data_IF_541162696644
#
_entry.id   IF_541162696644
#
_cell.length_a   1.000
_cell.length_b   1.000
_cell.length_c   1.000
_cell.angle_alpha   90.00
_cell.angle_beta   90.00
_cell.angle_gamma   90.00
#
_symmetry.space_group_name_H-M   'P 1'
#
loop_
_entity.id
_entity.type
_entity.pdbx_description
1 polymer ?
#
# COMPACT_ATOMS: atom_id res chain seq x y z
N UNK A 1 7.37 10.36 -0.34
CA UNK A 1 6.35 11.08 -0.25
C UNK A 1 5.09 10.00 -0.65
N UNK A 2 4.57 10.25 -2.10
CA UNK A 2 3.80 9.22 -2.52
C UNK A 2 3.26 7.73 -2.32
N UNK A 3 4.50 6.97 -2.32
CA UNK A 3 4.11 5.94 -1.53
C UNK A 3 3.58 5.92 -0.49
N UNK A 4 4.28 6.12 0.57
CA UNK A 4 3.15 6.59 1.77
C UNK A 4 2.08 6.96 2.24
N UNK A 5 1.68 8.03 1.38
CA UNK A 5 0.25 8.52 1.02
C UNK A 5 -0.85 7.22 0.61
N UNK A 6 -0.17 6.56 -0.04
CA UNK A 6 -1.09 5.47 -0.86
C UNK A 6 -1.05 4.77 -0.06
N UNK A 7 -0.26 4.35 0.97
CA UNK A 7 -0.10 2.96 1.77
C UNK A 7 -1.12 3.74 2.87
N UNK A 8 -1.35 4.81 3.40
CA UNK A 8 -1.94 5.32 4.40
C UNK A 8 -3.75 4.97 4.08
N UNK A 9 -3.87 5.42 2.37
CA UNK A 9 -5.11 5.27 2.32
C UNK A 9 -5.64 3.67 1.89
N UNK A 10 -4.49 3.11 1.00
CA UNK A 10 -5.07 1.43 1.22
C UNK A 10 -4.89 0.75 2.74
N UNK A 11 -4.68 1.24 3.89
CA UNK A 11 -5.24 0.91 5.51
C UNK A 11 -6.02 1.47 6.03
N UNK A 12 -6.48 2.58 4.70
CA UNK A 12 -8.14 2.71 5.01
C UNK A 12 -9.26 1.59 4.49
N UNK A 13 -8.67 1.00 3.52
CA UNK A 13 -9.31 -0.24 2.91
C UNK A 13 -9.43 -1.16 3.64
N UNK A 14 -8.33 -1.73 4.20
CA UNK A 14 -7.50 -3.03 4.95
C UNK A 14 -8.69 -2.70 6.45
N UNK A 15 -8.36 -1.61 6.91
CA UNK A 15 -9.07 -1.35 8.36
C UNK A 15 -10.75 -2.02 8.03
N UNK A 16 -11.02 -0.65 6.87
CA UNK A 16 -12.47 -1.36 6.90
C UNK A 16 -13.17 -2.66 6.83
N UNK A 17 -12.23 -3.82 6.01
CA UNK A 17 -12.63 -4.81 5.59
C UNK A 17 -12.27 -6.17 6.27
N UNK A 18 -11.15 -5.44 7.77
CA UNK A 18 -10.97 -6.11 8.84
C UNK A 18 -12.15 -6.38 9.64
N UNK A 19 -12.46 -4.86 9.99
CA UNK A 19 -13.62 -4.54 10.66
C UNK A 19 -15.09 -5.38 10.38
N UNK A 20 -14.76 -5.43 9.29
CA UNK A 20 -16.75 -6.02 8.49
C UNK A 20 -16.34 -7.52 8.67
N UNK A 21 -15.09 -8.44 8.13
CA UNK A 21 -15.37 -9.56 8.47
C UNK A 21 -14.95 -10.02 10.10
N UNK A 22 -14.37 -9.26 10.71
CA UNK A 22 -14.19 -9.54 12.21
C UNK A 22 -16.00 -9.27 13.01
N UNK A 23 -16.47 -8.68 12.23
CA UNK A 23 -18.15 -7.99 12.77
C UNK A 23 -18.17 -7.36 14.07
N UNK A 24 -16.88 -6.45 14.08
CA UNK A 24 -16.05 -5.58 15.35
C UNK A 24 -17.49 -4.27 15.16
N UNK A 25 -18.16 -4.60 16.57
CA UNK A 25 -19.01 -3.41 17.18
C UNK A 25 -18.69 -1.79 17.56
N UNK A 26 -17.22 -2.27 18.26
CA UNK A 26 -16.72 -1.07 18.32
C UNK A 26 -16.31 -0.28 17.31
N UNK A 27 -16.10 -0.39 15.68
CA UNK A 27 -15.23 0.20 15.20
C UNK A 27 -16.73 1.18 14.41
N UNK A 28 -17.81 0.48 14.60
CA UNK A 28 -19.10 1.15 13.95
C UNK A 28 -19.20 2.78 14.00
N UNK A 29 -18.23 3.67 15.01
CA UNK A 29 -18.36 4.43 15.37
C UNK A 29 -17.47 5.56 14.31
N UNK A 30 -16.58 4.44 14.12
CA UNK A 30 -14.94 5.36 13.15
C UNK A 30 -14.92 5.10 11.86
N UNK A 31 -16.17 4.32 11.32
CA UNK A 31 -15.77 3.84 9.95
C UNK A 31 -15.81 4.78 8.77
N UNK A 32 -16.56 5.99 9.39
CA UNK A 32 -16.09 7.11 8.35
C UNK A 32 -15.01 7.60 7.96
N UNK A 33 -13.54 7.43 8.91
CA UNK A 33 -12.80 8.12 8.88
C UNK A 33 -11.54 7.44 7.86
N UNK A 34 -11.87 5.80 7.71
CA UNK A 34 -11.29 5.05 7.17
C UNK A 34 -11.74 4.90 5.53
N UNK A 35 -13.39 5.18 5.53
CA UNK A 35 -14.16 4.97 4.43
C UNK A 35 -13.87 6.43 3.70
N UNK A 36 -13.57 7.48 4.28
CA UNK A 36 -12.53 8.95 3.41
C UNK A 36 -11.04 8.42 2.73
N UNK A 37 -10.80 7.75 3.36
CA UNK A 37 -9.29 7.32 3.34
C UNK A 37 -9.35 6.42 1.99
N UNK A 38 -10.00 5.10 1.90
CA UNK A 38 -10.56 4.54 0.91
C UNK A 38 -11.39 5.63 -0.01
N UNK A 39 -11.77 6.80 0.13
CA UNK A 39 -12.68 7.77 -0.90
C UNK A 39 -11.01 7.94 -1.95
N UNK A 40 -9.86 8.67 -0.87
CA UNK A 40 -8.63 9.42 -1.83
C UNK A 40 -7.58 8.11 -2.19
N UNK A 41 -8.12 6.92 -1.70
CA UNK A 41 -7.15 6.24 -2.54
C UNK A 41 -6.83 5.65 -4.37
N UNK A 42 -7.64 6.35 -4.94
CA UNK A 42 -7.77 6.23 -6.01
C UNK A 42 -6.82 7.61 -6.94
N UNK A 43 -7.41 8.90 -6.22
CA UNK A 43 -6.22 10.16 -6.20
C UNK A 43 -4.64 9.61 -6.09
N UNK A 44 -4.53 9.07 -4.40
CA UNK A 44 -3.26 8.40 -4.46
C UNK A 44 -2.59 7.79 -5.13
N UNK A 45 -3.15 6.66 -5.71
CA UNK A 45 -3.29 5.26 -6.56
C UNK A 45 -2.54 6.03 -7.56
N UNK A 46 -2.96 7.17 -8.81
CA UNK A 46 -2.75 7.82 -9.75
C UNK A 46 -1.87 8.64 -9.64
N UNK A 47 -1.70 9.34 -8.62
CA UNK A 47 -0.46 10.17 -8.11
C UNK A 47 0.95 8.95 -7.92
N UNK A 48 0.97 7.72 -7.85
CA UNK A 48 2.01 6.94 -6.98
C UNK A 48 2.22 6.28 -8.75
N UNK A 49 1.15 5.86 -9.22
CA UNK A 49 1.55 5.55 -11.05
C UNK A 49 1.71 6.23 -11.88
N UNK A 50 1.97 7.68 -11.46
CA UNK A 50 2.39 9.05 -12.13
C UNK A 50 4.14 9.37 -11.51
N UNK A 51 4.26 8.98 -10.52
CA UNK A 51 5.60 9.01 -9.92
C UNK A 51 6.45 8.18 -10.27
N UNK A 52 5.87 6.64 -10.55
CA UNK A 52 6.47 5.72 -11.04
C UNK A 52 6.69 5.67 -12.21
N UNK A 53 5.79 5.86 -13.02
CA UNK A 53 5.67 6.28 -14.32
C UNK A 53 6.62 6.73 -14.69
N UNK A 54 7.01 7.83 -14.81
CA UNK A 54 7.71 9.15 -14.95
C UNK A 54 8.82 8.92 -14.42
N UNK A 55 9.69 8.34 -13.07
CA UNK A 55 10.29 7.88 -13.14
C UNK A 55 10.97 6.87 -13.63
N UNK A 56 10.77 6.49 -14.73
CA UNK A 56 11.09 5.08 -15.56
C UNK A 56 11.35 5.78 -16.97
N UNK A 57 10.61 6.90 -17.15
CA UNK A 57 11.10 7.62 -18.55
C UNK A 57 11.67 8.52 -18.24
N UNK A 58 11.49 9.42 -17.02
CA UNK A 58 12.59 10.71 -17.73
C UNK A 58 14.01 9.89 -16.93
N UNK A 59 14.58 10.28 -18.04
CA UNK A 59 15.91 9.97 -18.01
C UNK A 59 17.13 11.31 -18.05
N UNK A 60 18.03 10.88 -17.35
CA UNK A 60 18.76 11.99 -17.29
C UNK A 60 20.92 11.51 -17.10
N UNK A 61 21.84 12.13 -18.09
CA UNK A 61 22.86 11.53 -18.23
C UNK A 61 23.57 11.56 -17.10
N UNK A 62 23.97 10.76 -16.67
CA UNK A 62 24.75 10.36 -15.36
C UNK A 62 25.66 9.01 -14.89
N UNK A 63 26.53 8.97 -14.37
CA UNK A 63 27.38 7.92 -13.96
C UNK A 63 26.77 6.80 -13.25
N UNK A 64 26.57 5.08 -13.91
CA UNK A 64 25.87 4.39 -13.47
C UNK A 64 27.13 3.74 -12.44
N UNK A 65 26.04 2.77 -11.84
CA UNK A 65 27.18 2.16 -10.17
C UNK A 65 28.68 1.93 -10.63
N UNK A 66 28.87 1.76 -11.82
CA UNK A 66 30.30 1.26 -12.18
C UNK A 66 30.77 2.21 -12.92
N UNK A 67 30.64 3.50 -12.47
CA UNK A 67 31.43 4.88 -13.12
C UNK A 67 31.32 4.91 -14.52
N UNK A 68 30.05 4.74 -15.20
CA UNK A 68 30.20 4.98 -16.69
C UNK A 68 28.82 5.66 -17.09
N UNK A 69 29.33 7.09 -17.90
CA UNK A 69 28.20 7.71 -18.32
C UNK A 69 27.31 7.04 -19.40
N UNK A 70 25.97 7.00 -18.67
CA UNK A 70 25.17 6.54 -19.09
C UNK A 70 23.38 7.50 -19.09
N UNK A 71 22.52 6.92 -20.13
CA UNK A 71 21.34 7.58 -19.53
C UNK A 71 20.27 6.48 -18.41
N UNK A 72 20.13 7.18 -17.51
CA UNK A 72 19.74 6.49 -16.18
C UNK A 72 18.48 7.18 -15.98
N UNK A 73 17.24 6.83 -16.17
CA UNK A 73 16.27 6.78 -15.61
C UNK A 73 16.37 7.07 -13.86
N UNK A 74 15.61 7.79 -13.39
CA UNK A 74 15.11 8.44 -12.35
C UNK A 74 14.70 7.99 -10.53
N UNK A 75 13.87 6.89 -11.18
CA UNK A 75 13.71 5.26 -10.28
C UNK A 75 14.45 4.08 -10.82
N UNK A 76 14.49 3.24 -10.09
CA UNK A 76 14.78 1.99 -10.77
C UNK A 76 16.36 2.05 -11.72
N UNK A 77 16.77 2.60 -11.61
CA UNK A 77 18.03 2.84 -11.64
C UNK A 77 19.08 1.90 -12.29
N UNK A 78 18.59 0.67 -11.55
CA UNK A 78 19.47 -0.98 -12.32
C UNK A 78 19.04 -1.82 -13.46
N UNK A 79 17.68 -1.89 -12.77
CA UNK A 79 17.32 -3.16 -14.02
C UNK A 79 16.14 -2.27 -15.27
N UNK A 80 16.15 -0.97 -14.60
CA UNK A 80 15.58 -0.30 -16.04
C UNK A 80 16.44 0.60 -16.80
N UNK A 81 17.87 0.46 -17.08
CA UNK A 81 18.89 0.80 -17.57
C UNK A 81 18.81 0.47 -19.25
N UNK A 82 18.54 1.22 -20.02
CA UNK A 82 19.13 0.53 -21.42
C UNK A 82 19.99 -0.16 -21.38
N UNK A 83 19.90 -1.43 -22.11
CA UNK A 83 21.04 -2.73 -22.61
C UNK A 83 21.61 -2.79 -21.17
N UNK A 84 21.04 -3.42 -20.21
CA UNK A 84 20.69 -4.59 -18.95
C UNK A 84 20.94 -6.01 -18.91
N UNK A 85 19.96 -6.35 -19.67
CA UNK A 85 19.82 -7.39 -20.26
C UNK A 85 20.44 -8.05 -21.38
N UNK A 86 21.27 -7.53 -22.59
CA UNK A 86 21.72 -7.72 -23.56
C UNK A 86 22.95 -8.16 -23.42
N UNK A 87 23.50 -9.50 -23.68
CA UNK A 87 24.99 -9.92 -23.45
C UNK A 87 25.89 -9.47 -24.44
N UNK A 88 26.77 -8.79 -24.18
CA UNK A 88 27.95 -7.88 -24.90
C UNK A 88 27.87 -6.39 -24.99
N UNK A 89 26.53 -5.71 -23.96
CA UNK A 89 26.62 -4.59 -24.15
C UNK A 89 27.28 -4.11 -22.70
N UNK A 90 27.50 -2.95 -22.91
CA UNK A 90 28.64 -2.52 -20.53
C UNK A 90 28.12 -2.41 -20.34
N UNK A 91 26.98 -2.49 -20.16
CA UNK A 91 25.52 -2.37 -18.79
C UNK A 91 25.20 -3.49 -18.80
N UNK A 92 25.43 -4.74 -19.28
CA UNK A 92 25.05 -5.88 -19.09
C UNK A 92 25.28 -6.42 -18.04
N UNK A 93 24.18 -6.99 -16.97
CA UNK A 93 24.22 -7.64 -15.54
C UNK A 93 23.27 -8.91 -15.43
N UNK A 94 24.48 -10.21 -15.31
CA UNK A 94 23.99 -11.56 -15.49
C UNK A 94 22.70 -11.79 -14.41
N UNK A 95 22.87 -11.08 -13.50
CA UNK A 95 21.32 -11.07 -11.97
C UNK A 95 20.53 -10.78 -12.53
N UNK A 96 20.29 -9.47 -13.23
CA UNK A 96 19.35 -8.64 -13.29
C UNK A 96 18.54 -8.97 -14.82
N UNK A 97 19.49 -9.88 -15.46
CA UNK A 97 19.15 -10.73 -17.00
C UNK A 97 18.02 -11.80 -16.25
N UNK A 98 18.63 -12.31 -15.45
CA UNK A 98 18.24 -13.51 -14.29
C UNK A 98 16.27 -13.12 -14.36
N UNK A 99 16.23 -12.02 -13.68
CA UNK A 99 15.34 -11.68 -13.01
C UNK A 99 14.34 -10.52 -14.13
N UNK A 100 14.50 -10.69 -15.59
CA UNK A 100 14.09 -9.94 -16.48
C UNK A 100 12.64 -10.45 -16.49
N UNK A 101 12.39 -11.90 -16.35
CA UNK A 101 10.99 -12.38 -16.39
C UNK A 101 9.87 -11.87 -15.65
N UNK A 102 10.77 -11.19 -14.31
CA UNK A 102 9.44 -10.23 -13.72
C UNK A 102 9.63 -8.71 -13.27
N UNK A 103 11.41 -8.33 -13.42
CA UNK A 103 11.37 -6.79 -13.58
C UNK A 103 11.81 -6.37 -15.06
N UNK A 104 10.75 -6.46 -16.01
CA UNK A 104 10.33 -5.48 -17.11
C UNK A 104 9.53 -3.94 -16.88
N UNK A 105 9.72 -3.69 -17.76
CA UNK A 105 8.88 -2.62 -17.74
C UNK A 105 7.33 -2.81 -18.37
N UNK A 106 6.89 -3.17 -18.92
CA UNK A 106 5.21 -3.30 -19.15
C UNK A 106 4.67 -4.38 -18.09
N UNK A 107 5.63 -5.56 -17.84
CA UNK A 107 4.83 -6.18 -16.84
C UNK A 107 4.89 -5.68 -15.77
N UNK A 108 6.00 -5.17 -15.04
CA UNK A 108 5.93 -4.04 -13.87
C UNK A 108 5.15 -3.07 -13.90
N UNK A 109 4.82 -2.15 -14.84
CA UNK A 109 3.82 -1.06 -14.83
C UNK A 109 2.19 -1.86 -14.88
N UNK A 110 2.33 -2.47 -15.30
CA UNK A 110 1.03 -3.41 -15.43
C UNK A 110 0.29 -4.24 -14.37
N UNK A 111 0.81 -4.96 -13.31
CA UNK A 111 1.23 -5.13 -12.40
C UNK A 111 0.99 -3.90 -10.95
N UNK A 112 1.73 -3.20 -11.12
CA UNK A 112 1.47 -1.74 -10.25
C UNK A 112 -0.36 -1.21 -10.22
N UNK A 113 -0.39 -1.05 -12.01
CA UNK A 113 -1.63 -0.57 -12.17
C UNK A 113 -3.02 -1.22 -11.58
N UNK A 114 -2.52 -2.74 -11.81
CA UNK A 114 -3.49 -3.84 -11.28
C UNK A 114 -4.02 -4.02 -10.00
N UNK A 115 -2.78 -3.44 -9.22
CA UNK A 115 -2.68 -3.83 -7.52
C UNK A 115 -3.34 -2.46 -7.25
N UNK A 116 -3.32 -1.66 -7.41
CA UNK A 116 -3.95 0.08 -7.45
C UNK A 116 -5.17 0.33 -7.94
N UNK A 117 -5.51 -0.69 -8.82
CA UNK A 117 -6.80 -0.45 -9.12
C UNK A 117 -7.99 -1.34 -8.78
N UNK A 118 -7.29 -2.54 -8.30
CA UNK A 118 -7.79 -3.76 -7.31
C UNK A 118 -8.49 -2.55 -6.11
N UNK A 119 -7.51 -2.31 -5.34
CA UNK A 119 -7.59 -1.54 -3.93
C UNK A 119 -8.71 -0.89 -3.93
N UNK A 120 -8.39 0.29 -5.13
CA UNK A 120 -9.32 1.65 -5.34
C UNK A 120 -10.90 1.14 -6.04
N UNK A 121 -10.90 0.19 -6.72
CA UNK A 121 -11.60 -0.40 -6.89
C UNK A 121 -12.57 -0.97 -5.55
N UNK A 122 -11.89 -1.92 -5.07
CA UNK A 122 -12.85 -2.84 -3.98
C UNK A 122 -13.51 -1.77 -2.47
N UNK A 123 -12.07 -1.00 -2.47
CA UNK A 123 -12.30 0.21 -1.42
C UNK A 123 -13.70 1.11 -1.53
N UNK A 124 -13.62 1.60 -3.34
CA UNK A 124 -14.96 2.26 -3.64
C UNK A 124 -16.01 1.35 -3.24
N UNK A 125 -16.34 0.22 -3.34
CA UNK A 125 -17.17 -0.81 -3.25
C UNK A 125 -17.68 -0.56 -1.69
N UNK A 126 -17.17 -1.03 -0.97
CA UNK A 126 -17.27 -0.53 0.29
C UNK A 126 -17.95 0.45 0.74
N UNK A 127 -16.95 1.56 0.23
CA UNK A 127 -17.63 2.77 0.73
C UNK A 127 -19.16 2.93 0.22
N UNK A 128 -19.07 2.90 -1.07
CA UNK A 128 -20.68 2.96 -1.66
C UNK A 128 -21.62 1.64 -0.64
N UNK A 129 -21.42 0.42 -0.54
CA UNK A 129 -22.25 -0.26 0.10
C UNK A 129 -22.55 0.66 1.54
N UNK A 130 -21.66 0.73 2.47
CA UNK A 130 -21.75 1.17 3.50
C UNK A 130 -22.95 2.12 3.37
N UNK A 131 -22.61 3.48 2.80
CA UNK A 131 -23.89 4.43 2.20
C UNK A 131 -25.05 4.21 2.03
N UNK A 132 -25.17 2.97 0.93
CA UNK A 132 -26.40 2.20 0.36
C UNK A 132 -27.07 2.04 1.80
N UNK A 133 -25.99 1.41 3.06
CA UNK A 133 -26.93 0.76 4.05
C UNK A 133 -27.87 1.57 4.78
N UNK A 134 -27.26 3.68 4.78
CA UNK A 134 -27.72 4.33 5.70
C UNK A 134 -28.89 4.93 5.21
N UNK A 135 -28.40 5.15 3.58
CA UNK A 135 -30.18 4.99 2.79
C UNK A 135 -31.25 3.95 3.00
N UNK A 136 -31.33 2.97 2.47
CA UNK A 136 -31.82 1.54 2.21
C UNK A 136 -32.41 1.11 3.31
N UNK A 137 -31.64 0.81 4.51
CA UNK A 137 -31.64 0.16 5.65
C UNK A 137 -31.42 -1.39 5.12
N UNK A 138 -31.30 -2.20 6.40
CA UNK A 138 -31.39 -3.50 6.51
C UNK A 138 -29.71 -4.14 5.91
N UNK A 139 -29.83 -5.60 6.24
CA UNK A 139 -28.67 -6.28 5.70
C UNK A 139 -28.05 -6.68 4.94
N UNK A 140 -28.98 -6.38 3.56
CA UNK A 140 -28.45 -6.57 2.06
C UNK A 140 -27.02 -5.96 1.47
N UNK A 141 -27.03 -4.47 2.22
CA UNK A 141 -25.52 -3.75 1.90
C UNK A 141 -24.75 -4.13 3.11
N UNK A 142 -24.71 -4.81 3.99
CA UNK A 142 -23.89 -5.38 4.94
C UNK A 142 -23.29 -6.56 4.64
N UNK A 143 -24.10 -7.32 4.14
CA UNK A 143 -23.75 -8.79 4.09
C UNK A 143 -22.78 -9.09 2.34
N UNK A 144 -23.10 -7.59 1.65
CA UNK A 144 -21.81 -7.07 0.51
C UNK A 144 -20.56 -6.68 0.43
N UNK A 145 -20.72 -5.74 1.83
CA UNK A 145 -19.58 -5.36 2.48
C UNK A 145 -18.50 -6.73 2.99
N UNK A 146 -19.47 -7.14 4.04
CA UNK A 146 -18.93 -8.38 4.07
C UNK A 146 -17.48 -9.47 3.17
N UNK A 147 -18.49 -9.34 1.76
CA UNK A 147 -18.35 -10.53 0.72
C UNK A 147 -17.13 -10.07 0.29
N UNK A 148 -17.07 -8.08 0.30
CA UNK A 148 -16.54 -7.61 -0.59
C UNK A 148 -14.85 -7.58 0.06
N UNK A 149 -15.32 -7.11 1.31
CA UNK A 149 -14.11 -7.56 2.47
C UNK A 149 -13.09 -9.00 2.67
N UNK A 150 -14.23 -9.78 2.32
CA UNK A 150 -13.28 -11.44 2.23
C UNK A 150 -12.41 -10.91 0.95
N UNK A 151 -13.19 -10.71 -0.39
CA UNK A 151 -12.11 -10.73 -1.32
C UNK A 151 -11.16 -10.10 -1.64
N UNK A 152 -11.56 -8.90 -0.76
CA UNK A 152 -10.28 -7.59 -0.78
C UNK A 152 -9.05 -8.35 -0.03
N UNK A 153 -9.81 -8.68 1.43
CA UNK A 153 -8.16 -9.77 2.04
C UNK A 153 -7.81 -10.54 1.28
N UNK A 154 -8.20 -11.94 1.03
CA UNK A 154 -7.57 -12.46 0.01
C UNK A 154 -6.63 -12.03 -0.98
N UNK A 155 -7.24 -10.96 -1.89
CA UNK A 155 -6.43 -10.48 -2.69
C UNK A 155 -5.03 -9.51 -1.91
N UNK A 156 -5.46 -8.51 -1.27
CA UNK A 156 -4.46 -7.62 -0.21
C UNK A 156 -3.61 -8.69 0.35
N UNK A 157 -3.62 -10.03 0.88
CA UNK A 157 -2.65 -11.03 1.71
C UNK A 157 -1.66 -11.34 0.46
N UNK A 158 -2.18 -11.87 -0.46
CA UNK A 158 -1.12 -12.28 -1.65
C UNK A 158 -0.32 -10.95 -2.42
N UNK A 159 -1.04 -9.82 -2.66
CA UNK A 159 -0.65 -9.07 -3.02
C UNK A 159 0.47 -7.67 -2.72
N UNK A 160 -0.11 -7.77 -1.48
CA UNK A 160 0.90 -6.83 -0.62
C UNK A 160 2.17 -6.57 -0.31
N UNK A 161 3.10 -8.19 -0.51
CA UNK A 161 3.93 -8.59 -0.06
C UNK A 161 4.70 -8.05 -1.66
N UNK A 162 3.96 -8.39 -2.86
CA UNK A 162 4.28 -8.19 -3.97
C UNK A 162 4.15 -6.95 -4.75
N UNK A 163 3.37 -6.50 -3.82
CA UNK A 163 3.58 -4.52 -4.12
C UNK A 163 4.65 -4.00 -3.53
N UNK A 164 5.17 -4.21 -2.41
CA UNK A 164 6.15 -4.15 -1.66
C UNK A 164 7.85 -4.53 -2.54
N UNK A 165 7.88 -5.33 -3.00
CA UNK A 165 8.92 -6.05 -3.92
C UNK A 165 8.78 -5.18 -5.21
N UNK A 166 7.76 -4.96 -5.75
CA UNK A 166 7.97 -3.94 -7.04
C UNK A 166 8.17 -2.31 -6.67
N UNK A 167 7.13 -1.83 -5.90
CA UNK A 167 7.77 -0.19 -5.79
C UNK A 167 9.14 -0.31 -4.81
N UNK A 168 9.18 -0.39 -3.62
CA UNK A 168 10.55 -0.25 -2.81
C UNK A 168 11.76 -1.50 -3.03
N UNK A 169 11.76 -2.85 -2.79
CA UNK A 169 12.87 -4.13 -2.91
C UNK A 169 13.36 -3.59 -4.12
N UNK A 170 12.50 -3.16 -5.73
CA UNK A 170 13.59 -3.24 -6.73
C UNK A 170 14.02 -2.27 -7.06
N UNK A 171 13.94 -1.29 -6.24
CA UNK A 171 14.92 -0.29 -6.34
C UNK A 171 16.40 -0.63 -6.23
N UNK A 172 16.51 -1.57 -5.48
CA UNK A 172 17.76 -2.13 -5.20
C UNK A 172 17.54 -4.28 -5.99
N UNK A 173 18.51 -3.60 -7.08
CA UNK A 173 17.67 -5.58 -7.99
C UNK A 173 18.64 -6.43 -7.85
N UNK A 174 19.72 -6.14 -6.97
CA UNK A 174 20.87 -6.99 -7.13
C UNK A 174 20.12 -7.49 -5.58
N UNK A 175 19.92 -6.88 -4.43
CA UNK A 175 19.12 -7.18 -3.12
C UNK A 175 17.71 -8.17 -3.04
N UNK A 176 17.88 -9.64 -2.13
CA UNK A 176 16.45 -9.58 -2.17
C UNK A 176 16.16 -10.34 -0.42
N UNK A 177 15.23 -10.07 -0.33
CA UNK A 177 14.32 -10.60 1.21
C UNK A 177 13.15 -11.00 1.30
N UNK A 178 12.83 -12.20 1.59
CA UNK A 178 11.15 -13.04 1.76
C UNK A 178 10.56 -11.79 2.45
N UNK A 179 10.82 -11.41 3.71
CA UNK A 179 10.51 -10.77 4.89
C UNK A 179 10.37 -9.08 4.95
N UNK A 180 10.97 -8.71 3.39
CA UNK A 180 10.80 -7.43 3.28
C UNK A 180 9.16 -7.24 3.15
N UNK A 181 8.26 -8.30 2.40
CA UNK A 181 7.12 -7.76 2.18
C UNK A 181 6.50 -7.79 3.31
N UNK A 182 6.57 -8.43 4.21
CA UNK A 182 5.34 -8.49 5.83
C UNK A 182 6.24 -6.88 6.36
N UNK A 183 7.59 -7.16 6.52
CA UNK A 183 7.65 -5.80 7.21
C UNK A 183 7.31 -4.32 6.41
N UNK A 184 6.98 -4.49 5.23
CA UNK A 184 6.79 -3.22 4.58
C UNK A 184 4.77 -3.09 4.90
N UNK A 185 4.51 -4.42 5.22
CA UNK A 185 2.99 -4.52 5.16
C UNK A 185 2.68 -3.98 7.03
N UNK A 186 3.59 -4.57 7.98
CA UNK A 186 3.20 -3.83 8.87
C UNK A 186 3.21 -2.24 9.12
N UNK A 187 4.31 -1.98 8.49
CA UNK A 187 4.71 -0.13 8.29
C UNK A 187 3.76 0.45 7.90
N UNK A 188 2.58 -0.41 6.37
CA UNK A 188 1.58 0.44 6.27
C UNK A 188 0.32 0.55 7.27
N UNK A 189 0.23 -1.00 8.12
CA UNK A 189 -0.25 -0.90 8.70
C UNK A 189 -0.70 0.21 10.06
N UNK A 190 0.78 -0.05 10.69
CA UNK A 190 0.75 0.83 12.09
C UNK A 190 0.60 2.36 11.55
N UNK A 191 1.39 3.01 10.65
CA UNK A 191 1.28 4.15 10.41
C UNK A 191 -0.29 4.77 9.68
N UNK A 192 -0.42 3.81 8.88
CA UNK A 192 -2.30 3.89 8.88
C UNK A 192 -3.01 4.26 9.98
N UNK A 193 -2.83 3.04 10.60
CA UNK A 193 -3.74 3.26 12.20
C UNK A 193 -3.64 4.40 12.97
N UNK A 194 -2.32 4.92 12.79
CA UNK A 194 -2.12 6.31 13.55
C UNK A 194 -2.34 7.32 12.86
N UNK A 195 -2.35 7.41 11.50
CA UNK A 195 -3.49 8.85 10.88
C UNK A 195 -4.70 8.50 10.81
N UNK A 196 -5.51 7.43 10.76
CA UNK A 196 -6.70 7.67 11.24
C UNK A 196 -6.95 7.95 12.20
N UNK A 197 -6.32 7.11 13.61
CA UNK A 197 -6.38 7.28 15.22
C UNK A 197 -5.89 9.47 14.97
N UNK A 198 -5.24 9.85 14.52
CA UNK A 198 -5.13 11.45 14.72
C UNK A 198 -5.92 12.24 13.73
N UNK A 199 -6.53 11.76 13.01
CA UNK A 199 -7.61 12.20 12.01
C UNK A 199 -8.87 12.35 13.18
N UNK A 200 -9.39 11.29 13.75
CA UNK A 200 -10.09 10.79 14.84
C UNK A 200 -10.40 12.19 16.04
N UNK A 201 -8.75 11.97 16.35
CA UNK A 201 -8.76 12.85 17.55
C UNK A 201 -8.41 14.57 17.30
N UNK A 202 -8.34 15.04 15.72
CA UNK A 202 -8.53 16.37 15.76
C UNK A 202 -10.11 16.56 15.49
N UNK A 203 -10.69 15.59 14.48
CA UNK A 203 -12.41 15.90 14.35
C UNK A 203 -12.86 15.69 15.83
N UNK A 204 -12.93 15.07 16.73
CA UNK A 204 -13.71 14.87 18.15
C UNK A 204 -13.07 16.50 18.82
N UNK A 205 -11.79 16.63 18.73
CA UNK A 205 -11.62 18.06 19.59
C UNK A 205 -12.32 19.71 18.66
N UNK A 206 -12.67 19.40 17.48
CA UNK A 206 -13.47 20.22 16.90
C UNK A 206 -14.58 20.10 17.00
N UNK A 207 -15.34 18.87 17.73
CA UNK A 207 -16.96 18.72 18.08
C UNK A 207 -17.25 17.64 16.77
N UNK A 208 -16.75 17.38 15.75
CA UNK A 208 -17.61 16.32 14.77
C UNK A 208 -17.68 15.06 15.61
N UNK A 209 -17.03 15.13 16.23
CA UNK A 209 -17.19 13.36 16.83
C UNK A 209 -17.39 12.64 17.96
N UNK A 210 -18.05 13.67 18.60
CA UNK A 210 -18.72 13.85 20.32
C UNK A 210 -19.16 12.57 20.37
N UNK A 211 -19.74 11.64 20.23
CA UNK A 211 -20.05 10.18 19.88
C UNK A 211 -18.60 9.42 19.80
N UNK A 212 -17.32 9.58 19.71
CA UNK A 212 -16.39 8.62 20.15
C UNK A 212 -15.60 9.15 21.29
N UNK A 213 -15.88 7.86 22.01
CA UNK A 213 -15.23 7.91 23.82
C UNK A 213 -14.12 7.39 24.01
N UNK A 214 -13.45 7.54 24.91
CA UNK A 214 -12.04 7.17 25.27
C UNK A 214 -11.95 5.61 25.14
N UNK A 215 -12.74 4.66 25.32
CA UNK A 215 -12.37 3.61 24.98
C UNK A 215 -12.26 2.92 23.34
N UNK A 216 -12.93 3.49 22.65
CA UNK A 216 -13.00 3.72 21.24
C UNK A 216 -11.07 4.05 20.94
N UNK A 217 -10.60 4.91 21.50
CA UNK A 217 -9.07 6.21 21.49
C UNK A 217 -8.46 4.69 22.19
N UNK A 218 -9.02 3.89 23.24
CA UNK A 218 -8.04 3.11 23.63
C UNK A 218 -7.96 1.85 22.65
N UNK A 219 -9.24 1.28 22.45
CA UNK A 219 -9.02 0.35 21.25
C UNK A 219 -8.21 0.63 20.44
N UNK A 220 -8.21 1.53 19.69
CA UNK A 220 -7.33 2.28 18.73
C UNK A 220 -6.04 1.93 19.05
N UNK A 221 -5.34 2.55 19.85
CA UNK A 221 -4.21 2.31 20.88
C UNK A 221 -3.49 1.14 21.07
N UNK A 222 -4.35 0.26 21.70
CA UNK A 222 -4.05 -1.37 22.07
C UNK A 222 -3.61 -1.79 20.70
N UNK A 223 -4.34 -1.33 19.25
CA UNK A 223 -3.45 -1.80 17.83
C UNK A 223 -2.19 -1.51 17.91
N UNK A 224 -2.41 -0.06 18.01
CA UNK A 224 -1.02 0.92 17.22
C UNK A 224 0.05 0.13 17.86
N UNK A 225 -0.37 0.21 19.13
CA UNK A 225 0.54 -0.26 20.20
C UNK A 225 1.38 -1.86 20.07
N UNK A 226 0.19 -3.02 19.87
CA UNK A 226 0.68 -4.25 19.52
C UNK A 226 1.81 -4.65 17.98
N UNK A 227 0.81 -3.46 17.04
CA UNK A 227 1.42 -4.03 15.50
C UNK A 227 3.06 -2.87 15.57
N UNK A 228 2.81 -2.05 16.62
CA UNK A 228 4.56 -1.33 16.34
C UNK A 228 5.52 -2.12 16.84
N UNK A 229 5.10 -3.21 17.88
CA UNK A 229 6.33 -4.18 18.27
C UNK A 229 6.10 -5.28 17.41
N UNK A 230 5.02 -5.59 16.67
CA UNK A 230 5.15 -6.59 15.70
C UNK A 230 6.19 -5.74 14.39
N UNK A 231 5.82 -4.84 13.96
CA UNK A 231 6.94 -3.95 13.28
C UNK A 231 8.46 -4.08 13.41
N UNK A 232 8.49 -3.41 14.63
CA UNK A 232 9.70 -3.99 15.67
C UNK A 232 10.35 -5.01 15.69
N UNK A 233 9.78 -6.33 15.48
CA UNK A 233 10.13 -7.41 15.66
C UNK A 233 10.57 -7.94 13.88
N UNK A 234 9.78 -7.77 13.07
CA UNK A 234 9.88 -7.86 11.97
C UNK A 234 11.17 -7.29 11.22
N UNK A 235 11.35 -5.93 11.29
CA UNK A 235 12.49 -4.93 11.52
C UNK A 235 13.87 -5.83 12.09
N UNK A 236 13.96 -6.20 12.83
CA UNK A 236 15.23 -6.97 13.76
C UNK A 236 15.29 -8.42 12.83
N UNK A 237 14.03 -8.94 12.54
CA UNK A 237 13.89 -10.34 12.21
C UNK A 237 15.04 -10.44 11.00
N UNK A 238 14.52 -9.26 10.34
CA UNK A 238 15.13 -9.33 8.96
C UNK A 238 16.53 -8.53 8.96
N UNK A 239 17.17 -8.18 10.03
CA UNK A 239 18.21 -7.35 10.35
C UNK A 239 18.93 -8.80 10.82
N UNK A 240 18.81 -9.62 11.98
CA UNK A 240 19.65 -10.46 12.15
C UNK A 240 20.12 -11.50 11.12
#
# INVERSE_FOLDING_TARGET
MSYYFACVCTCGVFFLAVQYVAQAGWSAAILRIPQAFAKALPIAAVILFAVIFLGIFMTHTGLNEYGKQTTIPYLYKLWALKGVTTPGNPNYDAIITAKSGFLNVPFFLIRIALYLACYSGLGALLVKYSNNEDALGGMFNYNKSVKISVIFLVIFGFTVPLFAFDTIMSLEAHWFSTMFGWYNFAALWVGGLSVITLTIIILRQNGYLEFVTEDHLHNLGQLIFGFSVFWTYLWFAQFL
#
